data_IF_359658315800
#
_entry.id   IF_359658315800
#
_cell.length_a   1.000
_cell.length_b   1.000
_cell.length_c   1.000
_cell.angle_alpha   90.00
_cell.angle_beta   90.00
_cell.angle_gamma   90.00
#
_symmetry.space_group_name_H-M   'P 1'
#
loop_
_entity.id
_entity.type
_entity.pdbx_description
1 polymer ?
#
# COMPACT_ATOMS: atom_id res chain seq x y z
N UNK A 1 8.16 20.11 -20.65
CA UNK A 1 8.06 19.16 -19.70
C UNK A 1 8.84 18.16 -20.78
N UNK A 2 9.55 17.51 -19.27
CA UNK A 2 10.78 16.67 -20.00
C UNK A 2 10.11 14.80 -19.86
N UNK A 3 9.81 14.33 -20.98
CA UNK A 3 9.61 12.73 -21.58
C UNK A 3 10.67 11.85 -20.02
N UNK A 4 11.70 12.35 -20.63
CA UNK A 4 12.99 11.54 -19.35
C UNK A 4 12.35 11.42 -17.97
N UNK A 5 12.11 12.94 -17.00
CA UNK A 5 11.48 12.74 -15.89
C UNK A 5 10.22 11.95 -15.60
N UNK A 6 9.16 12.16 -16.52
CA UNK A 6 7.77 11.32 -16.69
C UNK A 6 7.98 10.01 -16.74
N UNK A 7 8.70 9.76 -17.40
CA UNK A 7 9.15 8.07 -17.48
C UNK A 7 9.66 7.72 -16.71
N UNK A 8 10.98 8.52 -15.71
CA UNK A 8 11.49 8.17 -14.66
C UNK A 8 10.47 7.96 -13.46
N UNK A 9 9.47 9.10 -13.47
CA UNK A 9 8.61 8.98 -12.61
C UNK A 9 7.61 7.41 -12.43
N UNK A 10 6.95 7.44 -13.49
CA UNK A 10 6.39 5.93 -13.82
C UNK A 10 7.23 4.72 -13.02
N UNK A 11 8.71 4.52 -13.59
CA UNK A 11 9.44 3.31 -12.85
C UNK A 11 9.96 3.50 -11.97
N UNK A 12 9.80 4.49 -11.27
CA UNK A 12 9.56 5.00 -10.10
C UNK A 12 8.38 4.30 -9.10
N UNK A 13 7.18 4.35 -9.55
CA UNK A 13 6.14 4.15 -9.20
C UNK A 13 5.90 2.80 -9.11
N UNK A 14 6.05 2.10 -10.30
CA UNK A 14 6.72 0.54 -10.47
C UNK A 14 7.38 0.13 -9.34
N UNK A 15 8.72 0.74 -9.21
CA UNK A 15 9.55 -0.02 -8.49
C UNK A 15 8.82 0.20 -6.59
N UNK A 16 8.63 1.40 -6.73
CA UNK A 16 8.46 1.87 -5.49
C UNK A 16 7.04 0.94 -4.47
N UNK A 17 5.98 0.16 -5.84
CA UNK A 17 4.93 -0.66 -5.27
C UNK A 17 5.41 -1.76 -4.16
N UNK A 18 6.52 -2.38 -4.41
CA UNK A 18 6.52 -3.32 -3.38
C UNK A 18 7.37 -2.78 -2.19
N UNK A 19 8.32 -1.58 -1.91
CA UNK A 19 8.72 -1.46 -0.87
C UNK A 19 7.71 -0.13 0.23
N UNK A 20 6.73 -0.04 -0.51
CA UNK A 20 5.80 0.95 0.26
C UNK A 20 5.22 -0.19 1.41
N UNK A 21 4.81 -1.24 1.01
CA UNK A 21 3.97 -2.39 1.71
C UNK A 21 5.22 -2.72 2.60
N UNK A 22 6.36 -2.84 2.74
CA UNK A 22 7.69 -3.41 3.28
C UNK A 22 7.32 -5.09 2.91
N UNK A 23 7.23 -6.03 3.80
CA UNK A 23 7.07 -7.21 3.54
C UNK A 23 5.35 -7.46 3.41
N UNK A 24 4.55 -6.63 3.19
CA UNK A 24 3.20 -6.87 3.19
C UNK A 24 2.65 -8.02 3.50
N UNK A 25 2.17 -8.89 2.88
CA UNK A 25 1.23 -10.55 3.48
C UNK A 25 2.59 -10.97 3.89
N UNK A 26 3.63 -10.87 3.50
CA UNK A 26 4.51 -12.10 3.66
C UNK A 26 5.08 -11.78 5.07
N UNK A 27 5.12 -10.82 5.69
CA UNK A 27 5.29 -10.57 6.94
C UNK A 27 4.62 -11.90 8.13
N UNK A 28 3.55 -11.54 7.82
CA UNK A 28 2.65 -12.83 8.79
C UNK A 28 3.26 -14.13 8.80
N UNK A 29 3.56 -14.08 7.41
CA UNK A 29 4.51 -15.91 7.07
C UNK A 29 5.48 -15.84 7.72
N UNK A 30 6.32 -14.65 7.96
CA UNK A 30 7.77 -14.79 8.02
C UNK A 30 7.70 -15.09 9.38
N UNK A 31 7.14 -14.13 10.14
CA UNK A 31 7.01 -13.92 11.91
C UNK A 31 5.96 -15.55 11.98
N UNK A 32 5.07 -15.82 11.70
CA UNK A 32 4.55 -17.33 12.18
C UNK A 32 5.14 -18.84 11.54
N UNK A 33 6.39 -18.52 10.77
CA UNK A 33 7.45 -19.68 10.33
C UNK A 33 8.30 -19.51 11.63
N UNK A 34 8.41 -18.44 12.88
CA UNK A 34 9.07 -18.57 13.64
C UNK A 34 8.64 -18.35 15.56
N UNK A 35 7.90 -19.13 14.93
CA UNK A 35 6.31 -19.43 15.85
C UNK A 35 5.81 -18.24 16.72
N UNK A 36 5.80 -17.45 15.92
CA UNK A 36 4.83 -16.17 17.08
C UNK A 36 3.53 -16.11 16.51
N UNK A 37 2.22 -15.95 17.65
CA UNK A 37 1.05 -15.73 18.08
C UNK A 37 0.82 -15.15 16.68
N UNK A 38 -0.51 -15.93 16.54
CA UNK A 38 -1.58 -15.00 15.74
C UNK A 38 -1.94 -13.91 15.91
N UNK A 39 -2.19 -13.50 17.24
CA UNK A 39 -2.22 -12.21 17.93
C UNK A 39 -1.61 -10.77 18.16
N UNK A 40 -0.19 -11.70 18.58
CA UNK A 40 0.68 -10.84 18.31
C UNK A 40 1.04 -9.90 17.11
N UNK A 41 1.37 -10.95 16.23
CA UNK A 41 1.18 -10.24 14.81
C UNK A 41 0.03 -9.38 14.24
N UNK A 42 -1.14 -9.55 14.64
CA UNK A 42 -2.16 -8.80 14.62
C UNK A 42 -1.74 -8.15 15.39
N UNK A 43 -1.04 -7.71 16.56
CA UNK A 43 -1.15 -6.37 16.96
C UNK A 43 -0.55 -5.73 16.64
N UNK A 44 1.34 -5.83 16.25
CA UNK A 44 1.70 -5.40 16.07
C UNK A 44 1.58 -4.69 14.30
N UNK A 45 0.81 -5.34 13.70
CA UNK A 45 0.50 -5.02 12.26
C UNK A 45 -0.88 -3.85 12.61
N UNK A 46 -1.40 -3.83 13.55
CA UNK A 46 -2.38 -2.51 13.92
C UNK A 46 -1.59 -1.65 14.13
N UNK A 47 -0.50 -2.01 14.87
CA UNK A 47 0.21 -0.59 15.27
C UNK A 47 0.72 -0.39 14.29
N UNK A 48 1.40 -0.80 13.20
CA UNK A 48 1.59 0.15 12.41
C UNK A 48 0.51 0.90 11.55
N UNK A 49 -0.29 -0.02 10.82
CA UNK A 49 -1.60 1.09 10.64
C UNK A 49 -1.80 2.30 11.39
N UNK A 50 -2.03 1.41 12.38
CA UNK A 50 -2.40 2.79 13.19
C UNK A 50 -1.63 4.55 13.37
N UNK A 51 -0.35 4.00 13.63
CA UNK A 51 0.75 5.05 13.39
C UNK A 51 0.82 5.72 12.28
N UNK A 52 0.56 4.79 11.04
CA UNK A 52 0.35 5.32 9.55
C UNK A 52 -0.89 6.36 10.16
N UNK A 53 -1.90 6.07 9.86
CA UNK A 53 -3.63 6.63 10.06
C UNK A 53 -3.05 8.16 10.43
N UNK A 54 -2.12 7.95 11.97
CA UNK A 54 -1.60 9.08 12.73
C UNK A 54 -0.93 10.16 11.96
N UNK A 55 -0.13 9.25 11.03
CA UNK A 55 1.47 10.03 10.45
C UNK A 55 0.63 10.57 9.33
N UNK A 56 -0.37 10.08 8.15
CA UNK A 56 -1.17 10.94 7.24
C UNK A 56 -1.02 12.63 7.18
N UNK A 57 -1.68 13.32 8.30
CA UNK A 57 -1.51 14.13 8.02
C UNK A 57 -0.63 15.58 8.20
N UNK A 58 0.67 15.04 9.26
CA UNK A 58 2.09 15.26 9.37
C UNK A 58 2.70 15.21 8.00
N UNK A 59 2.72 14.15 7.71
CA UNK A 59 3.05 14.04 6.55
C UNK A 59 2.86 14.46 4.66
N UNK A 60 1.43 14.79 4.94
CA UNK A 60 0.98 15.87 3.97
C UNK A 60 1.44 17.17 4.12
N UNK A 61 1.55 17.44 5.28
CA UNK A 61 2.09 19.14 5.54
C UNK A 61 3.26 19.14 5.62
N UNK A 62 4.46 18.34 5.72
CA UNK A 62 5.52 18.40 5.64
C UNK A 62 6.24 18.35 3.95
N UNK A 63 5.30 17.19 3.13
CA UNK A 63 5.08 16.83 1.81
C UNK A 63 4.84 18.46 0.86
N UNK A 64 3.84 18.89 1.90
CA UNK A 64 3.38 20.30 0.86
C UNK A 64 4.73 21.08 1.39
N UNK A 65 5.48 21.36 1.74
CA UNK A 65 5.92 22.53 2.39
C UNK A 65 7.38 22.18 2.22
N UNK A 66 8.24 21.43 1.70
CA UNK A 66 9.15 20.63 1.27
C UNK A 66 9.10 21.21 -0.05
N UNK A 67 10.35 21.77 -0.24
CA UNK A 67 11.12 21.82 -1.34
C UNK A 67 12.38 20.46 -2.17
N UNK A 68 12.50 19.46 -1.52
CA UNK A 68 13.35 18.42 -1.59
C UNK A 68 12.51 17.08 -1.74
N UNK A 69 11.51 16.80 -2.00
CA UNK A 69 10.43 15.86 -2.26
C UNK A 69 10.89 14.82 -2.78
N UNK A 70 12.44 14.90 -3.82
CA UNK A 70 12.52 13.45 -4.30
C UNK A 70 13.73 13.29 -2.95
N UNK A 71 14.35 13.98 -1.76
CA UNK A 71 15.31 13.17 -1.44
C UNK A 71 14.42 12.68 -0.26
N UNK A 72 13.37 13.66 0.08
CA UNK A 72 12.55 13.07 0.85
C UNK A 72 11.79 11.28 0.82
N UNK A 73 11.84 11.42 -0.48
CA UNK A 73 11.25 9.97 -1.18
C UNK A 73 11.93 8.62 -1.17
N UNK A 74 13.39 8.88 -1.34
CA UNK A 74 14.57 8.63 -1.15
C UNK A 74 14.60 7.97 0.45
N UNK A 75 14.78 8.70 1.01
CA UNK A 75 14.77 8.56 2.77
C UNK A 75 13.78 7.64 2.94
N UNK A 76 12.54 8.17 2.51
CA UNK A 76 11.43 7.12 3.29
C UNK A 76 11.65 6.07 2.60
N UNK A 77 12.14 5.50 1.51
CA UNK A 77 12.62 4.41 0.48
C UNK A 77 13.79 3.35 1.92
N UNK A 78 14.29 4.46 1.78
CA UNK A 78 15.42 3.76 2.69
C UNK A 78 15.10 3.22 4.56
N UNK A 79 14.75 4.19 4.52
CA UNK A 79 13.90 4.14 6.26
C UNK A 79 12.90 2.53 5.97
N UNK A 80 11.69 2.66 5.03
CA UNK A 80 11.07 1.49 5.13
C UNK A 80 12.09 0.13 5.01
N UNK A 81 12.86 -0.20 4.04
CA UNK A 81 13.61 -1.31 3.66
C UNK A 81 14.92 -1.43 4.87
N UNK A 82 15.25 -0.43 5.52
CA UNK A 82 16.25 -0.91 6.80
C UNK A 82 15.78 -1.17 7.79
N UNK A 83 14.81 -0.42 8.41
CA UNK A 83 13.42 -0.80 9.47
C UNK A 83 12.91 -2.56 9.22
N UNK A 84 12.74 -2.98 8.03
CA UNK A 84 12.46 -3.98 7.69
C UNK A 84 13.55 -5.27 7.75
N UNK A 85 14.70 -4.77 6.86
CA UNK A 85 15.89 -5.54 6.91
C UNK A 85 16.14 -6.10 8.44
N UNK A 86 16.07 -5.17 9.53
CA UNK A 86 16.58 -5.50 11.33
C UNK A 86 15.68 -6.49 11.16
N UNK A 87 14.28 -6.81 10.37
CA UNK A 87 13.64 -8.22 11.33
C UNK A 87 14.71 -9.47 10.55
N UNK A 88 15.34 -9.64 9.65
CA UNK A 88 16.05 -11.14 9.28
C UNK A 88 17.19 -10.88 10.26
N UNK A 89 17.25 -10.02 10.89
CA UNK A 89 19.01 -9.95 12.14
C UNK A 89 17.91 -10.33 13.54
N UNK A 90 16.90 -9.72 13.83
CA UNK A 90 16.02 -9.56 14.99
C UNK A 90 14.36 -9.95 15.02
N UNK A 91 13.90 -11.25 15.39
CA UNK A 91 12.66 -10.80 15.62
C UNK A 91 12.04 -10.69 17.34
N UNK A 92 12.77 -9.97 18.35
CA UNK A 92 12.40 -9.31 19.19
C UNK A 92 10.64 -8.52 18.69
N UNK A 93 9.97 -8.44 19.62
CA UNK A 93 8.98 -8.11 19.75
C UNK A 93 9.16 -6.46 19.64
N UNK A 94 10.24 -5.75 20.32
CA UNK A 94 10.69 -4.82 20.20
C UNK A 94 11.28 -3.97 18.80
N UNK A 95 11.75 -5.20 18.04
CA UNK A 95 12.04 -4.37 16.67
C UNK A 95 11.11 -4.96 16.03
N UNK A 96 10.61 -5.60 15.85
CA UNK A 96 8.95 -5.86 14.86
C UNK A 96 8.52 -4.48 15.26
N UNK A 97 8.06 -4.64 16.39
CA UNK A 97 7.28 -3.09 16.35
C UNK A 97 7.73 -1.82 15.66
N UNK A 98 9.19 -1.62 16.50
CA UNK A 98 9.76 -0.84 15.89
C UNK A 98 10.04 -0.60 14.33
N UNK A 99 10.18 -1.85 12.93
CA UNK A 99 9.97 -1.89 11.99
C UNK A 99 8.61 -1.22 11.47
N UNK A 100 7.20 -2.16 12.22
CA UNK A 100 6.07 -1.20 11.81
C UNK A 100 5.99 0.02 11.80
N UNK A 101 5.88 0.46 13.13
CA UNK A 101 5.78 1.93 13.49
C UNK A 101 6.80 2.90 12.08
N UNK A 102 8.29 2.14 12.21
CA UNK A 102 9.18 3.08 10.66
C UNK A 102 8.10 2.86 9.49
N UNK A 103 7.58 1.98 9.60
CA UNK A 103 7.02 1.34 7.82
C UNK A 103 5.90 2.05 7.99
N UNK A 104 4.96 2.07 9.10
CA UNK A 104 4.00 2.80 9.09
C UNK A 104 4.06 4.38 8.70
N UNK A 105 4.66 5.35 9.44
CA UNK A 105 5.20 6.64 9.10
C UNK A 105 5.29 6.96 7.64
N UNK A 106 6.50 5.88 7.51
CA UNK A 106 6.97 6.16 6.50
C UNK A 106 6.40 6.25 5.07
N UNK A 107 5.73 4.64 5.09
CA UNK A 107 4.44 4.70 4.06
C UNK A 107 3.06 5.78 3.59
N UNK A 108 3.17 6.79 4.95
CA UNK A 108 2.25 7.90 4.97
C UNK A 108 2.53 9.19 4.05
N UNK A 109 3.57 9.06 3.75
CA UNK A 109 4.55 10.24 2.96
C UNK A 109 4.58 9.69 2.14
N UNK A 110 4.32 8.75 1.26
CA UNK A 110 4.72 8.46 -0.65
C UNK A 110 3.83 8.56 -1.41
N UNK A 111 2.77 8.54 -1.24
CA UNK A 111 1.60 8.90 -2.07
C UNK A 111 1.38 10.48 -2.20
N UNK A 112 1.43 11.20 -0.84
CA UNK A 112 1.56 13.09 -0.84
C UNK A 112 3.02 13.32 -1.87
N UNK A 113 4.39 12.61 -1.39
CA UNK A 113 5.04 12.82 -2.16
C UNK A 113 5.65 12.69 -3.70
N UNK A 114 4.70 11.63 -4.01
CA UNK A 114 4.61 11.20 -5.80
C UNK A 114 3.62 12.31 -6.45
N UNK A 115 2.47 12.81 -5.43
CA UNK A 115 1.60 13.12 -5.69
C UNK A 115 2.20 14.79 -6.17
N UNK A 116 3.04 15.43 -5.11
CA UNK A 116 3.29 16.48 -4.93
C UNK A 116 4.91 16.50 -6.45
N UNK A 117 5.26 15.63 -6.50
CA UNK A 117 6.39 15.76 -7.95
C UNK A 117 5.78 15.38 -8.80
N UNK A 118 4.59 14.48 -9.04
CA UNK A 118 3.68 14.94 -10.65
C UNK A 118 3.49 16.03 -10.59
N UNK A 119 2.35 16.82 -9.87
CA UNK A 119 2.33 18.01 -9.54
C UNK A 119 3.40 19.41 -10.26
N UNK A 120 4.58 19.04 -9.69
CA UNK A 120 5.80 19.78 -10.13
C UNK A 120 6.34 19.81 -11.46
N UNK A 121 5.67 18.35 -12.01
CA UNK A 121 6.45 18.09 -13.41
C UNK A 121 5.54 18.58 -14.23
N UNK A 122 4.31 18.62 -14.18
CA UNK A 122 3.05 18.31 -15.35
C UNK A 122 2.00 19.62 -15.23
N UNK A 123 2.41 20.02 -14.03
CA UNK A 123 1.59 21.11 -13.42
C UNK A 123 -0.17 20.36 -13.57
N UNK A 124 -0.87 21.67 -13.36
CA UNK A 124 -2.53 21.07 -12.87
C UNK A 124 -3.00 20.71 -14.27
N UNK A 125 -2.87 21.26 -15.34
CA UNK A 125 -3.13 20.66 -16.75
C UNK A 125 -2.45 19.32 -16.93
N UNK A 126 -1.92 18.93 -16.29
CA UNK A 126 -0.88 17.11 -17.36
C UNK A 126 -1.40 16.54 -15.53
N UNK A 127 -1.90 16.70 -14.37
CA UNK A 127 -1.36 16.04 -13.10
C UNK A 127 -2.25 14.25 -13.41
N UNK A 128 -3.74 14.99 -13.84
CA UNK A 128 -4.49 13.64 -13.49
C UNK A 128 -4.07 12.79 -15.01
N UNK A 129 -3.53 12.88 -15.98
CA UNK A 129 -3.39 12.18 -17.29
C UNK A 129 -2.07 11.01 -16.25
N UNK A 130 -1.02 11.95 -15.73
CA UNK A 130 0.28 11.25 -15.57
C UNK A 130 0.04 10.58 -14.14
N UNK A 131 -0.52 11.14 -12.89
CA UNK A 131 -1.21 10.21 -11.93
C UNK A 131 -1.58 8.81 -12.39
N UNK A 132 -2.77 8.68 -13.39
CA UNK A 132 -3.29 7.76 -13.89
C UNK A 132 -2.04 6.66 -14.59
N UNK A 133 -0.94 7.31 -15.17
CA UNK A 133 -0.19 6.44 -15.60
C UNK A 133 0.72 5.91 -14.64
N UNK A 134 0.98 6.42 -13.55
CA UNK A 134 1.48 6.52 -12.64
C UNK A 134 0.87 5.27 -11.19
N UNK A 135 -0.04 5.07 -11.59
CA UNK A 135 -0.80 4.06 -10.76
C UNK A 135 -0.96 3.06 -11.30
N UNK A 136 -1.44 2.95 -13.10
CA UNK A 136 -1.23 1.70 -13.80
C UNK A 136 0.40 1.27 -13.47
N UNK A 137 1.70 1.86 -13.63
CA UNK A 137 2.74 1.27 -12.63
C UNK A 137 3.03 0.77 -11.93
N UNK A 138 2.39 1.71 -10.77
CA UNK A 138 2.50 1.52 -9.07
C UNK A 138 1.91 -0.34 -9.46
N UNK A 139 0.73 -0.93 -10.27
CA UNK A 139 -0.33 -2.04 -10.15
C UNK A 139 0.71 -3.01 -11.20
N UNK A 140 1.55 -2.46 -11.84
CA UNK A 140 2.11 -3.18 -12.72
C UNK A 140 3.41 -3.65 -11.98
N UNK A 141 3.92 -2.52 -10.99
CA UNK A 141 4.71 -3.51 -10.01
C UNK A 141 4.78 -4.29 -9.27
N UNK A 142 3.02 -3.67 -7.93
CA UNK A 142 2.64 -4.99 -7.24
C UNK A 142 2.51 -6.39 -8.25
N UNK A 143 2.23 -6.37 -9.04
CA UNK A 143 2.03 -7.40 -9.90
C UNK A 143 2.85 -8.48 -10.47
N UNK A 144 4.38 -7.97 -10.86
CA UNK A 144 5.13 -8.35 -11.41
C UNK A 144 6.36 -8.69 -9.60
N UNK A 145 6.38 -7.58 -9.03
CA UNK A 145 7.04 -7.99 -7.63
C UNK A 145 6.36 -8.88 -7.04
N UNK A 146 4.86 -9.47 -7.12
CA UNK A 146 4.25 -10.24 -6.13
C UNK A 146 5.02 -11.67 -6.97
N UNK A 147 4.58 -11.68 -8.53
CA UNK A 147 5.28 -13.12 -9.23
C UNK A 147 6.14 -13.51 -8.52
N UNK A 148 7.36 -12.60 -9.01
CA UNK A 148 9.01 -12.85 -8.70
C UNK A 148 8.99 -13.09 -7.16
N UNK A 149 7.96 -12.51 -6.29
CA UNK A 149 7.97 -13.11 -4.73
C UNK A 149 7.55 -14.68 -4.45
N UNK A 150 6.59 -14.55 -5.09
CA UNK A 150 6.19 -15.92 -4.89
C UNK A 150 6.62 -17.22 -5.97
N UNK A 151 7.74 -17.15 -7.18
CA UNK A 151 8.88 -17.90 -7.24
C UNK A 151 10.30 -18.06 -6.26
N UNK A 152 10.20 -16.76 -5.31
CA UNK A 152 10.84 -16.83 -4.82
C UNK A 152 10.63 -17.58 -3.41
N UNK A 153 9.81 -17.29 -2.76
CA UNK A 153 9.17 -18.04 -1.74
C UNK A 153 8.98 -19.59 -2.14
N UNK A 154 9.06 -20.16 -3.16
CA UNK A 154 8.85 -21.27 -3.62
C UNK A 154 10.23 -22.06 -3.44
N UNK A 155 11.39 -21.05 -3.98
CA UNK A 155 12.84 -21.86 -4.27
C UNK A 155 13.82 -21.62 -3.41
N UNK A 156 13.96 -20.61 -2.27
CA UNK A 156 14.58 -19.90 -1.37
C UNK A 156 13.53 -19.57 -0.37
N UNK A 157 12.71 -19.84 -0.17
CA UNK A 157 11.40 -19.80 1.20
C UNK A 157 11.61 -18.01 1.19
N UNK A 158 10.75 -17.60 2.50
CA UNK A 158 10.05 -16.49 2.62
C UNK A 158 11.82 -15.49 2.68
N UNK A 159 12.46 -16.17 3.48
CA UNK A 159 13.79 -15.52 3.67
C UNK A 159 14.07 -14.29 2.34
N UNK A 160 14.06 -15.02 1.29
CA UNK A 160 14.31 -14.34 0.05
C UNK A 160 13.88 -12.68 -0.35
N UNK A 161 12.08 -13.10 0.01
CA UNK A 161 12.08 -11.74 -0.48
C UNK A 161 12.46 -10.28 0.24
N UNK A 162 13.20 -10.67 1.40
CA UNK A 162 13.92 -9.36 1.87
C UNK A 162 14.95 -8.82 0.97
N UNK A 163 15.47 -9.28 0.15
CA UNK A 163 16.94 -8.94 -1.09
C UNK A 163 16.10 -8.74 -1.84
N UNK A 164 15.04 -9.52 -2.78
CA UNK A 164 13.67 -8.66 -3.78
C UNK A 164 13.47 -7.35 -3.26
N UNK A 165 12.95 -6.99 -1.66
CA UNK A 165 13.10 -5.96 -1.71
C UNK A 165 14.01 -4.61 -1.38
N UNK A 166 15.23 -5.19 -1.38
CA UNK A 166 16.50 -4.48 -1.25
C UNK A 166 16.54 -4.23 -2.58
N UNK A 167 16.46 -4.95 -3.45
CA UNK A 167 16.71 -4.53 -4.95
C UNK A 167 15.68 -3.85 -5.50
N UNK A 168 14.23 -3.74 -5.04
CA UNK A 168 13.33 -3.06 -5.74
C UNK A 168 13.65 -1.75 -5.20
N UNK A 169 14.08 -1.63 -4.01
CA UNK A 169 14.39 -0.24 -3.08
C UNK A 169 15.62 0.26 -4.22
N UNK A 170 16.43 -0.39 -4.38
CA UNK A 170 17.80 -0.32 -5.17
C UNK A 170 17.29 0.55 -6.90
N UNK A 171 16.31 0.08 -7.10
CA UNK A 171 15.92 0.40 -8.36
C UNK A 171 14.98 1.47 -8.40
N UNK A 172 14.40 1.57 -7.45
CA UNK A 172 13.45 2.76 -7.13
C UNK A 172 14.44 4.21 -6.70
N UNK A 173 15.39 3.97 -6.17
CA UNK A 173 16.20 4.95 -5.73
C UNK A 173 17.19 5.43 -7.28
N UNK A 174 17.33 4.26 -8.06
CA UNK A 174 17.96 4.59 -9.24
C UNK A 174 16.81 5.55 -10.39
N UNK A 175 15.68 4.97 -10.39
CA UNK A 175 14.73 5.71 -11.14
C UNK A 175 14.43 6.89 -10.51
N UNK A 176 14.18 7.02 -8.99
CA UNK A 176 14.05 8.58 -8.55
C UNK A 176 15.47 10.08 -9.19
N UNK A 177 16.32 8.92 -9.25
CA UNK A 177 17.51 9.80 -9.54
C UNK A 177 17.36 10.37 -11.12
N UNK A 178 17.40 9.02 -11.76
CA UNK A 178 16.82 9.89 -13.49
C UNK A 178 15.79 11.01 -13.04
N UNK A 179 15.24 11.52 -12.63
CA UNK A 179 14.12 12.58 -12.25
C UNK A 179 15.04 13.56 -12.37
N UNK A 180 15.18 14.90 -13.08
CA UNK A 180 16.36 15.73 -13.18
C UNK A 180 15.10 16.74 -11.83
N UNK A 181 16.04 17.48 -11.04
CA UNK A 181 15.69 18.71 -10.70
C UNK A 181 15.24 19.57 -10.94
N UNK A 182 15.90 20.11 -11.54
CA UNK A 182 15.57 21.02 -12.28
C UNK A 182 13.65 20.65 -13.47
N UNK A 183 13.65 19.89 -13.61
CA UNK A 183 12.44 19.57 -14.66
C UNK A 183 11.17 19.90 -13.46
N UNK A 184 11.33 19.86 -12.02
CA UNK A 184 10.34 19.92 -10.90
C UNK A 184 10.37 21.15 -10.88
N UNK A 185 8.97 21.90 -10.88
CA UNK A 185 8.40 23.29 -10.60
C UNK A 185 8.00 23.33 -9.31
N UNK A 186 9.06 23.74 -8.28
CA UNK A 186 8.99 23.64 -6.76
C UNK A 186 7.42 24.39 -6.06
N UNK A 187 7.39 25.28 -6.67
CA UNK A 187 6.39 26.53 -6.36
C UNK A 187 5.05 25.61 -6.60
N UNK A 188 4.79 24.94 -8.02
CA UNK A 188 3.58 24.20 -8.72
C UNK A 188 4.01 22.63 -8.11
N UNK A 189 4.78 22.09 -7.47
CA UNK A 189 4.56 20.77 -6.73
C UNK A 189 4.19 20.89 -5.10
N UNK A 190 4.26 22.58 -4.69
CA UNK A 190 3.67 22.93 -3.53
C UNK A 190 2.44 23.49 -3.35
N UNK A 191 1.33 23.51 -4.54
CA UNK A 191 0.41 23.83 -4.85
C UNK A 191 -0.13 25.46 -4.86
N UNK A 192 1.04 26.40 -5.02
CA UNK A 192 0.89 27.70 -4.72
C UNK A 192 0.54 28.38 -6.34
N UNK A 193 0.57 27.85 -7.30
CA UNK A 193 -0.17 28.09 -8.27
C UNK A 193 -1.57 28.74 -8.41
N UNK A 194 -2.15 28.33 -7.24
CA UNK A 194 -3.48 29.15 -6.91
C UNK A 194 -3.38 30.16 -6.43
N UNK A 195 -4.08 31.14 -7.08
CA UNK A 195 -3.91 32.48 -6.50
C UNK A 195 -4.88 33.21 -5.22
N UNK A 196 -5.13 32.19 -4.71
CA UNK A 196 -5.72 32.35 -3.66
C UNK A 196 -5.38 31.85 -2.35
N UNK A 197 -4.33 32.59 -1.50
CA UNK A 197 -3.79 31.79 -0.17
C UNK A 197 -4.73 30.80 0.29
N UNK A 198 -4.04 29.61 0.90
CA UNK A 198 -5.24 29.33 2.01
C UNK A 198 -5.55 30.23 3.09
N UNK A 199 -6.63 30.88 3.46
CA UNK A 199 -7.15 31.43 4.54
C UNK A 199 -7.33 30.71 5.38
N UNK A 200 -6.95 29.52 5.90
CA UNK A 200 -7.08 28.35 6.94
C UNK A 200 -6.32 27.11 6.66
N UNK A 201 -4.80 26.55 7.48
CA UNK A 201 -4.55 25.53 7.54
C UNK A 201 -5.55 24.35 6.86
N UNK A 202 -4.41 23.56 6.19
CA UNK A 202 -5.94 22.84 5.46
C UNK A 202 -6.29 21.69 5.74
N UNK A 203 -5.59 21.60 7.23
CA UNK A 203 -6.68 20.97 8.05
C UNK A 203 -8.00 21.23 8.71
N UNK A 204 -8.07 22.53 8.47
CA UNK A 204 -9.46 23.20 9.16
C UNK A 204 -10.48 23.46 8.19
N UNK A 205 -9.76 23.03 6.95
CA UNK A 205 -11.03 23.08 5.64
C UNK A 205 -11.59 21.79 5.78
N UNK A 206 -10.92 21.31 5.84
CA UNK A 206 -11.65 19.55 6.44
C UNK A 206 -12.61 19.24 6.96
N UNK A 207 -12.65 20.09 8.03
CA UNK A 207 -14.11 20.11 9.25
C UNK A 207 -14.97 21.57 8.73
N UNK A 208 -14.67 22.36 8.06
CA UNK A 208 -15.66 23.10 7.62
C UNK A 208 -16.19 22.67 5.90
N UNK A 209 -15.53 22.04 5.09
CA UNK A 209 -16.30 21.02 4.30
C UNK A 209 -17.04 19.58 4.61
N UNK A 210 -18.48 19.58 5.14
CA UNK A 210 -19.07 18.65 5.38
C UNK A 210 -19.20 17.42 4.38
N UNK A 211 -18.99 17.83 2.86
CA UNK A 211 -18.73 17.07 1.69
C UNK A 211 -17.51 15.78 1.51
N UNK A 212 -16.16 17.24 2.05
CA UNK A 212 -15.24 16.39 2.15
C UNK A 212 -14.71 15.68 3.34
N UNK A 213 -15.16 16.04 4.16
CA UNK A 213 -15.44 15.15 5.96
C UNK A 213 -16.00 14.06 5.59
N UNK A 214 -16.73 13.84 4.86
CA UNK A 214 -17.71 12.23 4.50
C UNK A 214 -17.00 11.49 3.45
N UNK A 215 -16.43 12.33 2.51
CA UNK A 215 -15.29 11.12 1.69
C UNK A 215 -14.07 10.86 2.64
N UNK A 216 -13.86 11.88 3.12
CA UNK A 216 -12.59 11.25 3.89
C UNK A 216 -13.07 10.42 5.37
N UNK A 217 -14.21 10.40 5.91
CA UNK A 217 -14.12 9.31 7.10
C UNK A 217 -14.89 7.91 5.88
N UNK A 218 -15.46 7.95 5.07
CA UNK A 218 -15.82 6.76 4.28
C UNK A 218 -14.54 6.40 3.69
N UNK A 219 -13.82 7.08 3.17
CA UNK A 219 -12.46 6.65 2.69
C UNK A 219 -11.58 5.74 4.16
N UNK A 220 -11.72 6.46 5.01
CA UNK A 220 -10.91 5.94 6.40
C UNK A 220 -11.68 4.45 6.40
N UNK A 221 -12.60 4.30 6.88
CA UNK A 221 -13.24 3.17 7.38
C UNK A 221 -13.30 2.40 5.77
N UNK A 222 -13.08 2.49 4.58
CA UNK A 222 -13.50 1.56 3.84
C UNK A 222 -11.55 1.16 4.00
N UNK A 223 -10.83 1.69 4.04
CA UNK A 223 -9.20 1.28 4.21
C UNK A 223 -8.80 0.64 5.88
N UNK A 224 -9.72 0.65 6.65
CA UNK A 224 -9.61 0.27 8.07
C UNK A 224 -10.18 -1.29 7.93
N UNK A 225 -11.49 -1.34 7.31
CA UNK A 225 -11.66 -2.56 6.80
C UNK A 225 -11.25 -2.85 5.73
N UNK A 226 -10.64 -2.93 4.89
CA UNK A 226 -9.79 -3.44 3.67
C UNK A 226 -8.45 -3.84 4.38
N UNK A 227 -7.81 -3.63 5.32
CA UNK A 227 -6.21 -3.47 5.62
C UNK A 227 -5.99 -4.88 6.37
N UNK A 228 -6.75 -5.48 6.79
CA UNK A 228 -6.86 -6.85 8.08
C UNK A 228 -7.21 -7.72 6.80
N UNK A 229 -8.01 -7.84 6.07
CA UNK A 229 -8.06 -9.01 5.38
C UNK A 229 -6.95 -9.76 4.52
N UNK A 230 -6.60 -9.30 3.70
CA UNK A 230 -4.99 -10.37 2.78
C UNK A 230 -4.30 -10.71 4.24
N UNK A 231 -4.10 -10.19 4.87
CA UNK A 231 -2.86 -10.01 6.33
C UNK A 231 -3.83 -11.47 6.83
N UNK A 232 -5.11 -11.17 7.23
CA UNK A 232 -5.52 -12.52 8.29
C UNK A 232 -5.60 -13.72 6.95
N UNK A 233 -6.31 -13.47 5.91
CA UNK A 233 -6.34 -14.57 5.20
C UNK A 233 -5.07 -15.50 5.23
N UNK A 234 -3.98 -14.77 4.90
CA UNK A 234 -2.43 -14.95 4.60
C UNK A 234 -2.15 -15.75 5.78
N UNK A 235 -1.89 -15.77 7.07
CA UNK A 235 -2.34 -16.02 7.80
C UNK A 235 -2.95 -17.32 8.58
N UNK A 236 -3.88 -17.47 8.14
CA UNK A 236 -4.74 -18.38 8.21
C UNK A 236 -4.16 -19.76 7.22
N UNK A 237 -3.95 -19.30 6.22
CA UNK A 237 -3.50 -20.35 5.13
C UNK A 237 -2.25 -21.18 5.58
N UNK A 238 -1.11 -19.69 6.24
CA UNK A 238 0.25 -20.41 6.84
C UNK A 238 -0.11 -21.30 8.13
N UNK A 239 -1.20 -21.54 8.73
CA UNK A 239 -1.67 -22.54 9.76
C UNK A 239 -2.37 -23.72 9.33
N UNK A 240 -2.94 -24.01 8.18
CA UNK A 240 -4.13 -24.77 7.68
C UNK A 240 -3.10 -26.18 7.01
N UNK A 241 -3.75 -27.46 7.66
CA UNK A 241 -3.35 -28.75 7.45
C UNK A 241 -3.34 -28.62 5.98
N UNK A 242 -2.06 -28.58 5.16
CA UNK A 242 -2.00 -28.80 3.49
C UNK A 242 -0.80 -28.42 2.99
N UNK A 243 -0.30 -28.87 1.93
CA UNK A 243 0.40 -28.85 1.01
C UNK A 243 0.92 -27.19 0.55
N UNK A 244 -0.22 -26.62 0.65
CA UNK A 244 -0.23 -25.29 -0.02
C UNK A 244 1.61 -24.61 0.26
N UNK A 245 2.45 -23.90 -0.39
CA UNK A 245 3.24 -23.25 -0.16
C UNK A 245 2.20 -21.95 0.34
N UNK A 246 2.62 -21.31 1.54
CA UNK A 246 2.22 -20.08 1.80
C UNK A 246 2.18 -18.80 1.13
N UNK A 247 3.47 -18.72 0.76
CA UNK A 247 4.53 -17.93 0.21
C UNK A 247 3.48 -17.06 -1.28
N UNK A 248 3.69 -18.85 -1.71
CA UNK A 248 2.98 -18.88 -2.81
C UNK A 248 1.39 -18.51 -2.99
N UNK A 249 0.28 -18.54 -1.94
CA UNK A 249 -0.83 -18.13 -2.09
C UNK A 249 -1.04 -16.34 -1.71
N UNK A 250 0.10 -16.54 -0.81
CA UNK A 250 0.59 -14.59 -0.63
C UNK A 250 0.37 -14.03 -1.94
N UNK A 251 1.37 -14.74 -2.92
CA UNK A 251 1.21 -14.00 -3.98
C UNK A 251 0.47 -14.12 -5.09
N UNK A 252 -0.33 -15.10 -4.81
CA UNK A 252 -1.62 -15.36 -6.28
C UNK A 252 -2.45 -14.45 -5.70
N UNK A 253 -2.36 -14.23 -4.45
CA UNK A 253 -4.06 -13.43 -4.18
C UNK A 253 -3.43 -11.79 -4.32
N UNK A 254 -2.47 -11.39 -4.20
CA UNK A 254 -1.85 -10.40 -4.97
C UNK A 254 -2.37 -10.05 -6.39
N UNK A 255 -1.59 -11.11 -7.09
CA UNK A 255 -1.59 -11.22 -8.35
C UNK A 255 -3.31 -11.01 -8.99
N UNK A 256 -4.30 -11.97 -8.14
CA UNK A 256 -5.59 -11.92 -8.93
C UNK A 256 -6.03 -10.35 -8.41
N UNK A 257 -5.92 -9.34 -6.93
CA UNK A 257 -6.24 -8.52 -7.05
C UNK A 257 -5.44 -7.61 -8.30
N UNK A 258 -4.38 -7.60 -8.36
CA UNK A 258 -3.67 -6.64 -9.79
C UNK A 258 -4.32 -6.87 -10.89
N UNK A 259 -4.62 -8.17 -11.30
CA UNK A 259 -5.03 -8.38 -12.83
C UNK A 259 -6.98 -7.51 -12.56
N UNK A 260 -7.60 -7.84 -11.40
CA UNK A 260 -8.45 -7.07 -11.60
C UNK A 260 -8.80 -5.60 -11.38
N UNK A 261 -7.66 -4.64 -10.53
CA UNK A 261 -7.58 -3.60 -10.35
C UNK A 261 -6.93 -2.25 -11.62
N UNK A 262 -6.15 -2.92 -12.13
CA UNK A 262 -5.46 -2.67 -13.67
C UNK A 262 -6.60 -2.03 -15.00
N UNK A 263 -7.63 -2.98 -15.20
CA UNK A 263 -8.68 -2.41 -16.05
C UNK A 263 -9.85 -1.62 -15.24
N UNK A 264 -10.29 -2.00 -14.06
CA UNK A 264 -10.96 -0.82 -13.33
C UNK A 264 -10.14 0.48 -13.27
N UNK A 265 -9.17 0.61 -13.03
CA UNK A 265 -8.41 1.63 -13.37
C UNK A 265 -8.69 2.70 -14.07
N UNK A 266 -7.78 1.63 -15.13
CA UNK A 266 -8.20 2.51 -16.52
C UNK A 266 -9.53 2.73 -16.90
N UNK A 267 -10.66 2.36 -16.39
CA UNK A 267 -11.96 2.53 -17.04
C UNK A 267 -12.72 3.94 -15.83
N UNK A 268 -12.14 3.68 -14.82
CA UNK A 268 -12.76 4.63 -13.66
C UNK A 268 -12.65 5.71 -13.91
N UNK A 269 -11.42 6.44 -15.05
CA UNK A 269 -11.64 8.16 -15.20
C UNK A 269 -12.53 8.43 -16.29
N UNK A 270 -12.54 7.70 -17.03
CA UNK A 270 -13.79 7.42 -17.96
C UNK A 270 -15.66 7.63 -17.52
N UNK A 271 -15.77 6.70 -16.34
CA UNK A 271 -17.09 6.38 -15.66
C UNK A 271 -17.09 7.87 -14.98
N UNK A 272 -16.15 8.31 -14.31
CA UNK A 272 -16.13 9.47 -12.91
C UNK A 272 -16.63 10.42 -14.27
N UNK A 273 -16.42 10.87 -15.77
CA UNK A 273 -16.52 11.77 -16.33
C UNK A 273 -17.98 11.12 -16.80
N UNK A 274 -18.81 10.66 -17.04
CA UNK A 274 -20.18 9.68 -17.46
C UNK A 274 -21.20 9.80 -16.68
N UNK A 275 -20.68 9.48 -14.94
CA UNK A 275 -21.71 8.90 -14.08
C UNK A 275 -21.82 9.54 -12.53
N UNK A 276 -20.68 10.43 -13.05
CA UNK A 276 -20.28 10.95 -11.44
C UNK A 276 -19.44 10.94 -10.38
N UNK A 277 -18.57 11.29 -9.36
CA UNK A 277 -18.14 10.62 -8.47
C UNK A 277 -18.47 9.84 -7.36
N UNK A 278 -19.58 10.19 -6.93
CA UNK A 278 -20.57 9.47 -6.35
C UNK A 278 -21.34 8.21 -6.67
N UNK A 279 -21.56 8.04 -7.84
CA UNK A 279 -22.08 6.79 -8.01
C UNK A 279 -20.70 5.88 -8.05
N UNK A 280 -19.51 6.43 -8.85
CA UNK A 280 -18.41 6.02 -8.61
C UNK A 280 -17.78 5.23 -7.41
N UNK A 281 -18.20 5.95 -6.45
CA UNK A 281 -17.79 6.11 -5.08
C UNK A 281 -18.62 4.63 -4.42
N UNK A 282 -20.04 4.75 -4.71
CA UNK A 282 -20.91 3.69 -4.19
C UNK A 282 -20.96 2.48 -4.41
N UNK A 283 -20.30 2.41 -5.76
CA UNK A 283 -20.27 0.91 -6.45
C UNK A 283 -19.18 0.26 -5.69
N UNK A 284 -17.83 1.16 -5.94
CA UNK A 284 -16.59 0.52 -4.66
C UNK A 284 -17.16 -0.04 -3.43
N UNK A 285 -17.69 0.70 -2.51
CA UNK A 285 -18.30 0.56 -1.65
C UNK A 285 -19.23 -0.51 -1.51
N UNK A 286 -19.87 -0.68 -2.54
CA UNK A 286 -20.73 -2.25 -2.98
C UNK A 286 -19.92 -3.47 -3.20
N UNK A 287 -19.15 -3.38 -3.32
CA UNK A 287 -18.45 -4.48 -3.61
C UNK A 287 -17.21 -4.82 -2.30
N UNK A 288 -17.37 -4.48 -1.44
CA UNK A 288 -16.16 -4.91 -0.46
C UNK A 288 -17.19 -5.68 0.92
N UNK A 289 -18.34 -5.30 0.82
CA UNK A 289 -19.23 -6.64 1.06
C UNK A 289 -19.52 -7.94 0.90
N UNK A 290 -19.65 -8.26 -0.54
CA UNK A 290 -18.89 -9.13 -1.57
C UNK A 290 -17.91 -9.63 -1.52
N UNK A 291 -16.90 -9.07 -1.56
CA UNK A 291 -15.95 -9.86 -1.07
C UNK A 291 -15.26 -10.06 0.52
N UNK A 292 -16.29 -9.45 1.20
CA UNK A 292 -15.75 -10.51 2.51
C UNK A 292 -16.47 -11.43 2.95
N UNK A 293 -18.04 -11.07 2.48
CA UNK A 293 -18.72 -12.48 2.09
C UNK A 293 -18.03 -13.64 1.68
N UNK A 294 -17.36 -13.78 0.30
CA UNK A 294 -17.31 -14.62 -0.67
C UNK A 294 -15.63 -14.93 -0.11
N UNK A 295 -15.02 -14.10 1.03
CA UNK A 295 -13.88 -14.70 1.86
C UNK A 295 -14.33 -15.44 3.28
N UNK A 296 -15.43 -15.22 3.82
CA UNK A 296 -16.44 -15.99 5.21
C UNK A 296 -16.39 -17.49 4.59
N UNK A 297 -16.57 -17.71 3.35
CA UNK A 297 -17.61 -18.79 3.01
C UNK A 297 -16.95 -20.19 2.98
N UNK A 298 -15.54 -20.47 3.49
CA UNK A 298 -15.14 -22.05 3.60
C UNK A 298 -14.93 -22.30 4.80
N UNK A 299 -15.74 -21.77 5.94
CA UNK A 299 -15.61 -22.23 7.19
C UNK A 299 -16.95 -23.00 8.19
N UNK A 300 -18.56 -23.53 7.22
CA UNK A 300 -19.37 -23.68 7.81
C UNK A 300 -18.72 -24.80 8.72
N UNK A 301 -19.30 -24.72 10.26
CA UNK A 301 -19.01 -25.82 11.39
C UNK A 301 -19.60 -27.22 10.94
N UNK A 302 -18.63 -28.22 10.02
CA UNK A 302 -18.82 -29.17 10.04
C UNK A 302 -19.82 -29.73 11.58
N UNK A 303 -20.73 -29.97 11.20
CA UNK A 303 -21.74 -30.18 11.87
C UNK A 303 -20.84 -32.15 13.28
N UNK A 304 -21.38 -31.57 14.27
CA UNK A 304 -20.81 -32.78 15.44
C UNK A 304 -22.74 -33.19 15.21
N UNK A 305 -22.75 -34.49 14.53
CA UNK A 305 -23.62 -35.25 14.41
C UNK A 305 -23.30 -36.38 15.45
N UNK A 306 -23.10 -36.60 16.50
CA UNK A 306 -24.53 -37.65 17.25
C UNK A 306 -24.58 -38.93 17.28
N UNK A 307 -24.48 -39.55 17.98
CA UNK A 307 -24.48 -41.03 18.48
C UNK A 307 -23.17 -41.77 18.98
N UNK A 308 -23.70 -42.12 20.35
CA UNK A 308 -25.20 -42.96 20.50
C UNK A 308 -24.71 -44.17 20.99
N UNK A 309 -24.52 -45.05 22.43
CA UNK A 309 -24.64 -46.14 21.83
C UNK A 309 -23.43 -47.29 22.45
N UNK A 310 -23.42 -47.86 23.38
CA UNK A 310 -24.32 -48.84 24.23
C UNK A 310 -23.09 -49.85 24.35
N UNK A 311 -23.03 -50.34 25.49
CA UNK A 311 -23.30 -52.22 25.83
C UNK A 311 -21.67 -52.49 25.73
N UNK A 312 -21.21 -53.06 26.71
CA UNK A 312 -20.49 -54.51 27.16
C UNK A 312 -19.73 -54.37 28.19
#
# INVERSE_FOLDING_TARGET
MSLRSLRALCLTSFFIADVRDGLGPFLGIFLTQRHWQAEDIGLLMTVGGVTGLLATLPAGFITDTSRHKRVLLAGVCLAITLTTLLLWFSQKTSVVALSQVASGICAAFVGPLIAGITLGLTRQRGFSAQMGKNEAFNHAGNFFTALIAGAIAWYWGIGGIFILMACTTLFTLIALLAIRSSDIDDDAARGLESAIPPALPGFAILFRHTPLLIAGVTLMLFHLANAALLPMLSMRIATAPGHLNPGLFAAATVIISQVVMIPVAIRVAGSIDKYGYWRCILLALLIMPIRAAGGGGGGGPGGGGGGGGGGG
#
